data_IF_815398951430
#
_entry.id   IF_815398951430
#
_cell.length_a   1.000
_cell.length_b   1.000
_cell.length_c   1.000
_cell.angle_alpha   90.00
_cell.angle_beta   90.00
_cell.angle_gamma   90.00
#
_symmetry.space_group_name_H-M   'P 1'
#
loop_
_entity.id
_entity.type
_entity.pdbx_description
1 polymer ?
#
# COMPACT_ATOMS: atom_id res chain seq x y z
N UNK A 1 -25.60 17.83 11.40
CA UNK A 1 -24.48 18.66 10.55
C UNK A 1 -23.48 16.57 10.52
N UNK A 2 -23.96 16.47 9.31
CA UNK A 2 -23.49 15.36 8.51
C UNK A 2 -22.19 15.67 8.25
N UNK A 3 -20.80 15.13 9.22
CA UNK A 3 -19.71 15.43 8.83
C UNK A 3 -18.92 14.76 7.36
N UNK A 4 -18.74 15.66 6.67
CA UNK A 4 -18.88 15.29 5.38
C UNK A 4 -17.94 14.15 5.01
N UNK A 5 -17.81 12.91 4.87
CA UNK A 5 -17.12 12.01 5.06
C UNK A 5 -15.86 12.13 4.12
N UNK A 6 -14.84 12.57 4.79
CA UNK A 6 -13.81 13.38 3.77
C UNK A 6 -12.93 11.77 3.13
N UNK A 7 -13.11 10.73 3.52
CA UNK A 7 -12.41 9.41 2.74
C UNK A 7 -13.34 8.45 3.26
N UNK A 8 -13.30 7.72 1.97
CA UNK A 8 -14.07 6.74 1.20
C UNK A 8 -13.30 5.15 1.89
N UNK A 9 -13.84 4.92 3.34
CA UNK A 9 -12.99 3.84 4.40
C UNK A 9 -13.03 2.57 3.87
N UNK A 10 -14.12 2.45 2.84
CA UNK A 10 -14.96 0.56 2.42
C UNK A 10 -12.94 0.88 1.48
N UNK A 11 -13.23 1.89 0.34
CA UNK A 11 -12.16 2.00 -0.55
C UNK A 11 -10.67 2.17 -0.12
N UNK A 12 -10.28 2.52 0.97
CA UNK A 12 -9.27 2.65 1.83
C UNK A 12 -8.92 1.15 2.21
N UNK A 13 -10.05 0.09 3.07
CA UNK A 13 -9.98 -0.76 3.76
C UNK A 13 -9.33 -1.90 2.10
N UNK A 14 -10.00 -1.81 1.26
CA UNK A 14 -10.14 -2.86 -0.20
C UNK A 14 -8.63 -2.68 -0.53
N UNK A 15 -7.96 -1.44 -0.73
CA UNK A 15 -6.77 -1.13 -0.96
C UNK A 15 -5.46 -1.72 -0.24
N UNK A 16 -6.10 -1.17 1.18
CA UNK A 16 -4.95 -1.76 1.92
C UNK A 16 -5.33 -3.33 2.31
N UNK A 17 -6.03 -4.23 1.96
CA UNK A 17 -6.36 -5.56 2.39
C UNK A 17 -5.35 -6.14 0.72
N UNK A 18 -5.19 -5.12 0.00
CA UNK A 18 -4.71 -5.79 -1.75
C UNK A 18 -3.41 -5.42 -1.17
N UNK A 19 -2.86 -4.47 -0.76
CA UNK A 19 -1.29 -4.31 -0.67
C UNK A 19 -0.94 -5.09 0.36
N UNK A 20 -1.54 -5.38 2.11
CA UNK A 20 -0.76 -5.95 2.13
C UNK A 20 -0.86 -7.65 1.83
N UNK A 21 -1.76 -8.42 1.20
CA UNK A 21 -2.15 -9.77 0.23
C UNK A 21 -0.74 -10.03 -0.20
N UNK A 22 -0.51 -8.95 -1.32
CA UNK A 22 1.46 -8.97 -1.86
C UNK A 22 2.15 -8.59 -0.41
N UNK A 23 2.39 -7.34 -0.09
CA UNK A 23 3.27 -6.78 0.60
C UNK A 23 4.13 -7.88 1.48
N UNK A 24 3.34 -8.44 2.39
CA UNK A 24 3.45 -9.40 3.54
C UNK A 24 4.08 -10.64 3.37
N UNK A 25 3.99 -11.67 2.18
CA UNK A 25 4.72 -12.35 1.16
C UNK A 25 5.65 -12.34 0.89
N UNK A 26 5.73 -11.27 0.08
CA UNK A 26 7.34 -11.12 -0.89
C UNK A 26 8.16 -10.10 0.33
N UNK A 27 7.70 -9.46 1.59
CA UNK A 27 8.64 -9.11 2.65
C UNK A 27 9.70 -10.15 3.15
N UNK A 28 8.18 -11.06 3.69
CA UNK A 28 8.65 -12.49 4.31
C UNK A 28 9.89 -13.09 3.66
N UNK A 29 9.72 -13.53 2.43
CA UNK A 29 10.49 -13.98 1.07
C UNK A 29 11.75 -13.34 1.21
N UNK A 30 12.23 -11.57 1.39
CA UNK A 30 13.26 -10.85 1.01
C UNK A 30 14.01 -11.22 2.29
N UNK A 31 13.03 -11.23 3.30
CA UNK A 31 14.32 -11.85 4.65
C UNK A 31 14.73 -12.83 4.64
N UNK A 32 14.20 -13.61 4.35
CA UNK A 32 14.52 -14.97 3.95
C UNK A 32 15.53 -15.05 2.97
N UNK A 33 15.29 -14.89 1.81
CA UNK A 33 16.59 -14.45 0.61
C UNK A 33 18.03 -13.91 1.22
N UNK A 34 17.42 -12.69 1.55
CA UNK A 34 18.74 -12.18 2.30
C UNK A 34 19.83 -12.80 3.88
N UNK A 35 18.79 -13.36 4.39
CA UNK A 35 19.63 -14.06 5.11
C UNK A 35 19.97 -15.45 4.83
N UNK A 36 19.90 -15.76 3.34
CA UNK A 36 20.78 -17.02 2.50
C UNK A 36 21.70 -15.94 1.45
N UNK A 37 22.34 -15.18 1.82
CA UNK A 37 22.84 -14.35 0.98
C UNK A 37 22.52 -14.15 -0.63
N UNK A 38 21.17 -14.46 -0.76
CA UNK A 38 21.10 -14.22 -2.12
C UNK A 38 19.94 -12.82 -2.35
N UNK A 39 20.87 -11.79 -2.71
CA UNK A 39 20.99 -10.28 -2.65
C UNK A 39 20.25 -10.64 -3.82
N UNK A 40 20.15 -10.95 -5.04
CA UNK A 40 19.12 -10.63 -6.03
C UNK A 40 18.48 -10.43 -5.96
N UNK A 41 18.07 -12.21 -5.34
CA UNK A 41 16.44 -12.86 -5.17
C UNK A 41 15.47 -11.57 -4.34
N UNK A 42 16.05 -11.23 -2.79
CA UNK A 42 15.86 -10.30 -2.19
C UNK A 42 15.25 -8.88 -2.71
N UNK A 43 16.33 -8.41 -3.69
CA UNK A 43 15.90 -7.33 -4.51
C UNK A 43 14.54 -7.59 -5.39
N UNK A 44 14.41 -8.58 -6.28
CA UNK A 44 12.83 -9.12 -6.71
C UNK A 44 12.04 -8.59 -5.72
N UNK A 45 12.10 -9.80 -4.64
CA UNK A 45 11.10 -10.03 -3.49
C UNK A 45 10.56 -8.14 -3.02
N UNK A 46 11.77 -7.41 -3.02
CA UNK A 46 11.36 -5.97 -2.58
C UNK A 46 10.46 -5.41 -3.29
N UNK A 47 10.49 -5.47 -4.59
CA UNK A 47 10.45 -4.87 -5.68
C UNK A 47 8.84 -5.23 -6.12
N UNK A 48 8.40 -6.28 -5.58
CA UNK A 48 7.30 -7.05 -5.43
C UNK A 48 6.24 -6.77 -4.38
N UNK A 49 7.04 -6.40 -3.37
CA UNK A 49 6.18 -5.91 -2.21
C UNK A 49 5.98 -4.26 -2.44
N UNK A 50 6.63 -3.50 -3.34
CA UNK A 50 6.33 -2.84 -3.64
C UNK A 50 5.15 -2.04 -4.34
N UNK A 51 5.37 -3.04 -5.67
CA UNK A 51 4.51 -3.41 -6.54
C UNK A 51 2.85 -3.68 -5.95
N UNK A 52 3.01 -4.81 -4.70
CA UNK A 52 1.67 -4.58 -3.91
C UNK A 52 0.95 -3.63 -3.12
N UNK A 53 2.15 -2.64 -2.64
CA UNK A 53 1.56 -1.14 -2.27
C UNK A 53 0.77 -0.16 -3.87
N UNK A 54 1.55 -0.51 -4.67
CA UNK A 54 1.19 0.21 -5.84
C UNK A 54 -0.25 -0.16 -6.25
N UNK A 55 -0.95 -1.82 -6.60
CA UNK A 55 -1.50 -2.05 -6.96
C UNK A 55 -2.66 -2.15 -5.56
N UNK A 56 -2.28 -2.20 -4.26
CA UNK A 56 -3.70 -1.31 -3.41
C UNK A 56 -3.99 -0.09 -3.60
N UNK A 57 -2.76 1.05 -3.77
CA UNK A 57 -3.00 1.95 -3.89
C UNK A 57 -4.03 2.26 -5.12
N UNK A 58 -3.77 1.56 -6.23
CA UNK A 58 -4.10 1.63 -7.44
C UNK A 58 -6.00 1.43 -7.32
N UNK A 59 -5.84 0.13 -6.65
CA UNK A 59 -7.56 0.14 -6.25
C UNK A 59 -8.60 0.62 -5.37
N UNK A 60 -7.58 1.08 -4.04
CA UNK A 60 -8.69 2.22 -3.59
C UNK A 60 -9.17 3.77 -4.13
N UNK A 61 -7.45 4.22 -5.34
CA UNK A 61 -8.03 4.76 -5.73
C UNK A 61 -8.86 4.76 -7.00
N UNK A 62 -9.32 3.32 -7.55
CA UNK A 62 -10.04 2.84 -8.55
C UNK A 62 -11.40 2.75 -7.80
N UNK A 63 -11.64 2.76 -6.60
CA UNK A 63 -12.65 2.36 -6.20
C UNK A 63 -13.85 3.46 -5.56
N UNK A 64 -13.00 4.31 -4.81
CA UNK A 64 -13.37 5.37 -3.99
C UNK A 64 -14.40 6.09 -4.91
N UNK A 65 -15.62 6.76 -4.70
CA UNK A 65 -16.52 7.63 -4.79
C UNK A 65 -16.36 8.99 -4.44
N UNK A 66 -15.78 9.50 -3.58
CA UNK A 66 -15.25 11.03 -3.64
C UNK A 66 -14.58 11.75 -4.46
N UNK A 67 -14.28 11.20 -5.87
CA UNK A 67 -12.69 12.17 -6.75
C UNK A 67 -12.52 12.01 -6.02
N UNK A 68 -11.42 12.05 -5.22
CA UNK A 68 -10.02 11.69 -4.55
C UNK A 68 -9.41 10.97 -5.07
N UNK A 69 -8.85 10.34 -6.24
CA UNK A 69 -7.90 9.16 -6.15
C UNK A 69 -6.80 9.22 -5.86
N UNK A 70 -5.92 10.81 -5.85
CA UNK A 70 -4.37 10.58 -5.03
C UNK A 70 -4.11 10.24 -3.74
N UNK A 71 -5.62 10.98 -3.64
CA UNK A 71 -4.99 10.95 -2.01
C UNK A 71 -5.58 9.78 -1.21
N UNK A 72 -6.93 9.17 -2.01
CA UNK A 72 -6.65 7.49 -1.60
C UNK A 72 -5.78 6.82 -1.97
N UNK A 73 -4.97 6.85 -2.86
CA UNK A 73 -3.80 6.17 -3.32
C UNK A 73 -2.83 6.35 -2.15
N UNK A 74 -2.53 7.57 -1.73
CA UNK A 74 -1.07 7.90 -1.00
C UNK A 74 -2.02 7.37 0.58
N UNK A 75 -3.05 7.47 0.72
CA UNK A 75 -3.35 7.40 2.49
C UNK A 75 -3.61 5.80 2.46
N UNK A 76 -4.04 5.26 1.57
CA UNK A 76 -3.88 3.85 1.46
C UNK A 76 -2.08 3.10 1.62
N UNK A 77 -1.55 3.79 0.91
CA UNK A 77 -0.03 3.31 0.95
C UNK A 77 0.68 3.55 2.01
N UNK A 78 0.53 4.91 2.62
CA UNK A 78 1.28 5.11 3.61
C UNK A 78 0.46 5.17 4.78
N UNK A 79 -1.16 4.69 5.19
CA UNK A 79 -1.25 4.22 6.18
C UNK A 79 -1.01 2.45 6.16
N UNK A 80 -1.24 1.94 5.42
CA UNK A 80 -1.11 0.55 5.49
C UNK A 80 0.56 0.24 5.63
N UNK A 81 1.45 0.97 5.35
CA UNK A 81 2.63 1.02 5.55
C UNK A 81 3.19 0.94 7.21
N UNK A 82 2.75 2.55 7.69
CA UNK A 82 2.85 2.76 8.52
C UNK A 82 2.26 2.03 9.72
N UNK A 83 1.35 1.13 9.47
CA UNK A 83 0.61 0.45 10.50
C UNK A 83 1.59 -0.86 10.47
N UNK A 84 1.86 -1.57 9.36
CA UNK A 84 2.60 -2.59 9.66
C UNK A 84 4.32 -2.31 10.17
N UNK A 85 4.73 -1.28 9.97
CA UNK A 85 6.20 -1.20 10.46
C UNK A 85 6.09 -0.47 11.58
N UNK A 86 4.94 0.18 12.87
CA UNK A 86 4.31 0.20 13.44
C UNK A 86 4.50 -1.21 14.42
N UNK A 87 3.34 -2.27 14.03
CA UNK A 87 4.15 -3.15 14.60
C UNK A 87 5.77 -3.72 14.47
N UNK A 88 6.35 -3.87 12.86
CA UNK A 88 7.54 -4.50 13.33
C UNK A 88 8.85 -3.60 14.50
N UNK A 89 8.38 -2.24 14.68
CA UNK A 89 8.91 -1.43 15.41
C UNK A 89 9.15 -2.26 16.77
N UNK A 90 7.33 -2.53 17.12
CA UNK A 90 7.08 -2.90 18.61
C UNK A 90 8.00 -4.23 18.62
N UNK A 91 7.66 -5.70 17.59
CA UNK A 91 8.60 -6.45 17.84
C UNK A 91 9.86 -6.57 17.82
N UNK A 92 10.83 -5.71 17.74
CA UNK A 92 12.26 -5.22 17.13
C UNK A 92 12.51 -4.44 18.52
N UNK A 93 11.90 -3.66 19.43
CA UNK A 93 12.04 -3.19 20.77
C UNK A 93 11.84 -4.23 21.96
N UNK A 94 10.80 -5.42 21.70
CA UNK A 94 10.54 -6.30 22.87
C UNK A 94 11.61 -7.33 22.26
N UNK A 95 12.02 -7.58 21.22
CA UNK A 95 13.14 -8.40 20.93
C UNK A 95 14.74 -7.81 21.64
N UNK A 96 14.86 -7.17 21.83
CA UNK A 96 16.20 -5.89 22.42
C UNK A 96 16.47 -5.32 21.00
N UNK A 97 15.94 -5.66 19.62
CA UNK A 97 16.83 -5.25 19.39
C UNK A 97 17.02 -3.89 18.49
N UNK A 98 18.27 -2.95 17.85
CA UNK A 98 18.37 -1.58 17.34
C UNK A 98 16.81 -1.56 15.89
N UNK A 99 16.57 -0.38 16.54
CA UNK A 99 15.54 0.05 14.99
C UNK A 99 15.95 0.95 13.98
N UNK A 100 16.38 0.89 12.84
CA UNK A 100 16.53 1.27 11.63
C UNK A 100 16.17 2.56 11.31
N UNK A 101 15.37 3.68 11.84
CA UNK A 101 15.13 4.63 11.56
C UNK A 101 14.89 5.17 10.29
N UNK A 102 16.57 5.28 9.75
CA UNK A 102 16.38 5.63 8.47
C UNK A 102 15.74 4.94 7.48
N UNK A 103 16.02 3.74 7.64
CA UNK A 103 15.51 2.62 6.60
C UNK A 103 13.48 3.03 6.67
N UNK A 104 13.22 2.56 8.14
CA UNK A 104 11.67 3.48 7.87
C UNK A 104 11.08 4.57 7.32
N UNK A 105 11.68 5.69 7.66
CA UNK A 105 11.59 6.70 6.78
C UNK A 105 11.93 6.91 5.25
N UNK A 106 12.78 6.26 4.78
CA UNK A 106 13.31 5.95 3.61
C UNK A 106 12.40 5.03 2.74
N UNK A 107 11.81 4.09 3.35
CA UNK A 107 11.08 3.30 2.83
C UNK A 107 9.47 3.94 2.96
N UNK A 108 9.07 4.61 3.81
CA UNK A 108 7.70 5.90 4.20
C UNK A 108 7.69 6.33 3.20
N UNK A 109 8.94 6.84 2.26
CA UNK A 109 9.05 8.15 1.26
C UNK A 109 8.70 7.44 0.15
N UNK A 110 9.45 6.12 -0.42
CA UNK A 110 9.29 5.29 -1.59
C UNK A 110 7.58 4.86 -1.38
N UNK A 111 7.15 3.89 -0.49
CA UNK A 111 5.41 4.03 -0.65
C UNK A 111 4.92 5.07 -0.97
N UNK A 112 5.44 6.36 -0.24
CA UNK A 112 4.36 7.29 -0.86
C UNK A 112 4.14 8.02 -1.99
N UNK A 113 5.66 7.89 -2.69
CA UNK A 113 5.65 8.00 -4.11
C UNK A 113 4.81 6.87 -4.80
N UNK A 114 4.84 5.75 -4.69
CA UNK A 114 4.57 4.37 -4.92
C UNK A 114 2.56 4.20 -5.45
N UNK A 115 2.55 5.04 -3.59
CA UNK A 115 1.11 5.56 -3.37
C UNK A 115 0.41 6.32 -4.51
N UNK A 116 0.97 7.67 -4.68
CA UNK A 116 0.37 8.54 -5.75
C UNK A 116 0.76 8.26 -7.28
N UNK A 117 1.73 6.91 -7.67
CA UNK A 117 1.83 6.23 -9.43
C UNK A 117 0.85 5.41 -8.72
N UNK A 118 0.14 4.69 -7.93
CA UNK A 118 -0.96 3.65 -7.96
C UNK A 118 -2.01 4.78 -8.45
N UNK A 119 -2.49 5.55 -7.35
CA UNK A 119 -3.45 6.78 -7.34
C UNK A 119 -3.58 7.25 -8.62
N UNK A 120 -2.75 7.69 -9.78
CA UNK A 120 -2.80 7.85 -10.78
C UNK A 120 -2.93 6.80 -11.57
N UNK A 121 -2.65 5.75 -11.78
CA UNK A 121 -3.19 4.48 -12.70
C UNK A 121 -4.80 4.45 -12.20
N UNK A 122 -4.99 4.17 -10.96
CA UNK A 122 -6.53 3.92 -10.37
C UNK A 122 -7.65 5.14 -10.99
N UNK A 123 -7.02 6.36 -11.20
CA UNK A 123 -7.67 7.88 -11.69
C UNK A 123 -7.79 7.60 -13.35
N UNK A 124 -6.46 6.71 -13.89
CA UNK A 124 -7.06 6.36 -15.61
C UNK A 124 -7.36 5.71 -16.23
N UNK A 125 -7.44 4.42 -15.17
CA UNK A 125 -8.59 3.39 -15.38
C UNK A 125 -9.93 3.81 -15.03
N UNK A 126 -10.41 4.90 -14.26
CA UNK A 126 -11.35 5.53 -14.47
C UNK A 126 -12.14 6.07 -15.35
N UNK A 127 -11.18 7.36 -15.88
CA UNK A 127 -10.98 8.05 -17.28
C UNK A 127 -11.10 6.83 -18.35
N UNK A 128 -11.13 5.82 -18.75
CA UNK A 128 -10.97 5.21 -19.25
C UNK A 128 -12.39 4.37 -19.56
N UNK A 129 -13.32 4.33 -18.49
CA UNK A 129 -14.66 3.72 -18.71
C UNK A 129 -14.35 3.09 -17.69
N UNK A 130 -13.41 1.71 -17.47
CA UNK A 130 -13.08 1.01 -16.66
C UNK A 130 -14.10 1.24 -15.04
N UNK A 131 -15.62 0.58 -14.88
CA UNK A 131 -16.00 1.00 -13.60
C UNK A 131 -16.01 -0.17 -12.90
N UNK A 132 -15.97 -0.25 -11.08
CA UNK A 132 -16.16 -1.24 -10.55
C UNK A 132 -17.15 -2.04 -10.76
N UNK A 133 -17.35 -3.60 -10.68
CA UNK A 133 -18.94 -4.55 -11.14
C UNK A 133 -19.64 -3.61 -10.01
N UNK A 134 -19.40 -3.75 -8.55
CA UNK A 134 -20.55 -3.38 -7.57
C UNK A 134 -20.81 -1.75 -8.39
N UNK A 135 -20.62 -1.10 -9.27
CA UNK A 135 -21.28 0.48 -9.46
C UNK A 135 -22.26 0.00 -11.34
N UNK A 136 -22.01 -1.02 -11.76
CA UNK A 136 -22.73 -1.53 -12.55
C UNK A 136 -24.14 -2.30 -12.28
N UNK A 137 -24.11 -2.75 -11.21
CA UNK A 137 -25.84 -3.45 -10.32
C UNK A 137 -26.21 -2.50 -10.02
N UNK A 138 -26.14 -0.89 -10.37
CA UNK A 138 -26.94 0.12 -9.59
C UNK A 138 -27.66 0.91 -11.06
N UNK A 139 -27.24 0.62 -11.86
CA UNK A 139 -27.47 0.98 -13.10
C UNK A 139 -28.58 0.24 -13.84
#
# INVERSE_FOLDING_TARGET
>A
MEASQRWDTAALRMGAMVSLIFAIPFSIGASWAASRDSTALAIWLVLGAVGGFTLGAGCAAWVQRLDLPLSHGLVTAVGTYSAAQMIFIVVQLVSGDSVNWFGAFFNLSVVGGVGLIGGWIGRRLRAKGFVPSFERSSQ
#
